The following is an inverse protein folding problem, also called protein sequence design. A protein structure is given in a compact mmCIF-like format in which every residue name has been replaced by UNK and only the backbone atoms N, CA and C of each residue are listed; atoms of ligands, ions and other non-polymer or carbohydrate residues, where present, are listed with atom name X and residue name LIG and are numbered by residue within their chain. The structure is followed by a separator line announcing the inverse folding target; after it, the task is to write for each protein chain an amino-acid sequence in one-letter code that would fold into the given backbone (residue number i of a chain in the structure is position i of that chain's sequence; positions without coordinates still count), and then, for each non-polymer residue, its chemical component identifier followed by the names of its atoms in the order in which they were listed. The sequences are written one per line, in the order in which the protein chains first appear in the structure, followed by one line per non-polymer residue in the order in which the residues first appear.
data_IF_429085190538
#
_entry.id   IF_429085190538
#
_cell.length_a   1.000
_cell.length_b   1.000
_cell.length_c   1.000
_cell.angle_alpha   90.00
_cell.angle_beta   90.00
_cell.angle_gamma   90.00
#
_symmetry.space_group_name_H-M   'P 1'
#
loop_
_entity.id
_entity.type
_entity.pdbx_description
1 polymer ?
#
# COMPACT_ATOMS: atom_id res chain seq x y z
N UNK A 1 1.83 -5.83 -25.26
CA UNK A 1 2.92 -6.15 -24.95
C UNK A 1 1.91 -7.13 -24.09
N UNK A 2 2.03 -8.79 -23.52
CA UNK A 2 1.15 -9.50 -23.40
C UNK A 2 2.01 -9.38 -21.49
N UNK A 3 1.38 -9.55 -20.89
CA UNK A 3 1.31 -9.56 -19.68
C UNK A 3 2.94 -10.78 -19.06
N UNK A 4 2.78 -12.13 -19.52
CA UNK A 4 3.93 -13.06 -19.55
C UNK A 4 5.14 -12.56 -20.01
N UNK A 5 5.19 -11.63 -21.35
CA UNK A 5 6.51 -10.89 -21.43
C UNK A 5 7.01 -10.12 -20.27
N UNK A 6 6.17 -9.33 -19.84
CA UNK A 6 6.62 -8.36 -18.95
C UNK A 6 6.91 -8.93 -17.41
N UNK A 7 6.45 -9.96 -17.23
CA UNK A 7 6.41 -10.84 -15.58
C UNK A 7 8.06 -11.54 -16.08
N UNK A 8 8.55 -12.17 -17.73
CA UNK A 8 9.63 -12.86 -17.79
C UNK A 8 11.01 -11.93 -17.39
N UNK A 9 10.52 -10.64 -17.71
CA UNK A 9 11.90 -9.66 -17.45
C UNK A 9 11.94 -8.69 -15.99
N UNK A 10 10.60 -9.15 -14.94
CA UNK A 10 11.33 -8.91 -13.22
C UNK A 10 13.05 -9.22 -13.29
N UNK A 11 13.62 -8.67 -12.75
CA UNK A 11 15.00 -8.84 -11.71
C UNK A 11 14.51 -9.95 -11.01
N UNK A 12 15.18 -10.52 -11.16
CA UNK A 12 15.53 -11.86 -9.86
C UNK A 12 15.40 -11.40 -8.76
N UNK A 13 15.61 -10.31 -7.82
CA UNK A 13 15.30 -10.02 -6.89
C UNK A 13 13.99 -9.46 -6.48
N UNK A 14 12.75 -9.31 -7.05
CA UNK A 14 11.65 -9.08 -7.26
C UNK A 14 10.77 -10.22 -6.76
N UNK A 15 10.61 -10.55 -5.59
CA UNK A 15 9.55 -11.01 -5.22
C UNK A 15 8.28 -10.60 -5.45
N UNK A 16 7.56 -12.00 -5.76
CA UNK A 16 6.42 -11.54 -6.20
C UNK A 16 5.54 -12.12 -5.00
N UNK A 17 4.41 -10.63 -4.87
CA UNK A 17 3.67 -10.37 -3.84
C UNK A 17 2.85 -11.45 -3.84
N UNK A 18 2.27 -12.41 -3.31
CA UNK A 18 1.38 -13.19 -2.61
C UNK A 18 -0.26 -12.81 -3.38
N UNK A 19 -1.39 -13.73 -3.97
CA UNK A 19 -2.54 -12.72 -4.20
C UNK A 19 -2.97 -12.29 -3.23
N UNK A 20 -2.97 -12.29 -1.92
CA UNK A 20 -3.33 -11.84 -0.65
C UNK A 20 -2.74 -10.48 -0.40
N UNK A 21 -1.63 -10.18 -0.39
CA UNK A 21 -0.37 -8.63 -0.63
C UNK A 21 -0.73 -8.12 -1.70
N UNK A 22 -1.52 -8.50 -2.89
CA UNK A 22 -1.21 -7.99 -4.49
C UNK A 22 -2.74 -7.03 -4.34
N UNK A 23 -3.45 -6.77 -3.53
CA UNK A 23 -4.44 -6.01 -2.59
C UNK A 23 -4.40 -5.39 -1.65
N UNK A 24 -3.32 -4.44 -1.65
CA UNK A 24 -2.74 -3.77 -0.10
C UNK A 24 -2.69 -2.44 -1.02
N UNK A 25 -3.07 -1.45 -0.40
CA UNK A 25 -3.20 0.29 -1.07
C UNK A 25 -1.80 0.34 -0.97
N UNK A 26 -1.07 1.12 -2.41
CA UNK A 26 -0.17 1.87 -2.44
C UNK A 26 0.69 3.40 -1.78
N UNK A 27 -0.70 3.70 -0.97
CA UNK A 27 -0.62 4.92 0.22
C UNK A 27 0.90 4.98 0.83
N UNK A 28 1.44 6.10 0.92
CA UNK A 28 2.10 6.39 1.93
C UNK A 28 2.18 5.91 3.23
N UNK A 29 1.06 5.87 3.76
CA UNK A 29 0.73 5.28 5.29
C UNK A 29 1.38 3.63 5.03
N UNK A 30 0.88 3.30 3.89
CA UNK A 30 1.02 1.81 3.84
C UNK A 30 2.21 1.28 3.66
N UNK A 31 3.09 2.00 2.84
CA UNK A 31 4.30 2.18 2.55
C UNK A 31 5.26 2.23 4.01
N UNK A 32 5.18 3.29 4.61
CA UNK A 32 5.47 3.55 6.26
C UNK A 32 5.53 2.74 7.05
N UNK A 33 3.95 1.97 6.80
CA UNK A 33 3.99 0.66 8.02
C UNK A 33 4.44 -0.60 7.40
N UNK A 34 4.77 -0.84 6.65
CA UNK A 34 5.43 -1.44 6.03
C UNK A 34 6.92 -1.90 6.48
N UNK A 35 7.59 -0.34 6.17
CA UNK A 35 9.06 0.06 6.23
C UNK A 35 9.14 -0.29 7.90
N UNK A 36 8.28 0.88 8.62
CA UNK A 36 8.49 0.29 9.92
C UNK A 36 8.04 -0.88 11.03
N UNK A 37 7.56 -1.88 10.21
CA UNK A 37 7.21 -3.29 10.53
C UNK A 37 8.49 -4.03 10.09
N UNK A 38 8.85 -3.81 9.29
CA UNK A 38 10.47 -4.59 8.93
C UNK A 38 10.96 -4.60 10.06
N UNK A 39 11.10 -2.99 10.29
CA UNK A 39 12.33 -2.80 11.62
C UNK A 39 12.14 -2.98 12.94
N UNK A 40 10.77 -2.80 12.89
CA UNK A 40 10.43 -2.98 14.51
C UNK A 40 10.36 -4.74 14.74
N UNK A 41 10.27 -5.86 13.65
CA UNK A 41 10.65 -6.79 13.57
C UNK A 41 11.52 -7.78 13.68
N UNK A 42 12.79 -6.60 12.51
CA UNK A 42 14.53 -6.38 12.82
C UNK A 42 14.59 -6.62 14.50
N UNK A 43 14.35 -5.81 15.32
CA UNK A 43 14.75 -5.08 16.60
C UNK A 43 14.46 -6.78 17.13
N UNK A 44 12.79 -6.85 17.25
CA UNK A 44 12.71 -8.31 18.45
C UNK A 44 12.69 -9.00 17.97
N UNK A 45 13.39 -9.67 16.75
CA UNK A 45 14.38 -10.80 16.51
C UNK A 45 15.32 -11.09 17.44
N UNK A 46 16.34 -9.98 17.44
CA UNK A 46 17.37 -9.89 17.94
C UNK A 46 17.15 -9.79 19.46
N UNK A 47 16.55 -9.15 20.20
CA UNK A 47 16.47 -9.57 21.72
C UNK A 47 15.49 -10.68 21.96
N UNK A 48 14.47 -11.47 21.64
CA UNK A 48 13.57 -12.45 21.81
C UNK A 48 14.33 -13.79 21.44
N UNK A 49 15.46 -14.12 19.91
CA UNK A 49 15.49 -14.99 19.80
C UNK A 49 16.51 -15.17 20.69
N UNK A 50 17.72 -14.83 21.53
CA UNK A 50 18.48 -15.21 22.27
C UNK A 50 17.76 -15.30 23.94
N UNK A 51 16.69 -15.55 24.43
CA UNK A 51 15.77 -15.52 25.29
C UNK A 51 14.77 -17.16 25.16
N UNK A 52 15.52 -17.96 24.93
CA UNK A 52 14.98 -19.60 24.82
C UNK A 52 13.36 -19.66 25.09
N UNK A 53 13.62 -19.62 26.51
CA UNK A 53 12.10 -20.06 27.30
C UNK A 53 10.87 -18.64 26.97
N UNK A 54 11.38 -17.51 26.60
CA UNK A 54 10.27 -16.37 25.89
C UNK A 54 9.99 -16.99 24.45
N UNK A 55 10.77 -17.59 23.43
CA UNK A 55 10.79 -17.73 22.23
C UNK A 55 9.88 -19.17 22.29
N UNK A 56 10.11 -19.94 23.03
CA UNK A 56 9.40 -21.46 23.37
C UNK A 56 8.27 -20.97 23.56
N UNK A 57 7.61 -20.38 24.38
CA UNK A 57 6.68 -20.03 25.11
C UNK A 57 5.95 -18.89 23.65
N UNK A 58 6.70 -18.38 22.94
CA UNK A 58 6.05 -17.28 22.06
C UNK A 58 5.45 -16.37 22.71
N UNK A 59 5.89 -15.97 23.67
CA UNK A 59 5.33 -14.82 24.40
C UNK A 59 5.19 -13.52 23.79
N UNK A 60 5.96 -13.35 23.18
CA UNK A 60 6.58 -11.92 21.87
C UNK A 60 6.16 -12.58 20.76
N UNK A 61 5.60 -12.77 19.97
CA UNK A 61 5.15 -13.18 18.87
C UNK A 61 5.95 -12.34 17.16
N UNK A 62 6.79 -12.65 17.09
CA UNK A 62 7.34 -12.67 15.47
C UNK A 62 6.58 -12.80 14.22
N UNK A 63 5.82 -11.50 13.72
CA UNK A 63 5.46 -11.80 12.85
C UNK A 63 5.99 -11.63 11.62
N UNK A 64 5.72 -12.54 10.67
CA UNK A 64 5.92 -12.55 9.18
C UNK A 64 5.21 -11.17 8.46
N UNK A 65 4.50 -11.02 8.77
CA UNK A 65 3.42 -10.01 7.61
C UNK A 65 3.03 -9.32 8.16
N UNK A 66 2.84 -7.68 7.90
CA UNK A 66 2.10 -6.79 8.37
C UNK A 66 0.65 -6.82 8.85
N UNK A 67 -0.09 -7.81 7.65
CA UNK A 67 -1.36 -8.32 8.24
C UNK A 67 -1.73 -9.20 9.41
N UNK A 68 -0.37 -10.28 9.58
CA UNK A 68 -0.89 -11.20 10.63
C UNK A 68 -0.89 -9.99 11.83
N UNK A 69 -0.01 -9.13 12.47
CA UNK A 69 0.14 -8.57 13.18
C UNK A 69 -1.10 -7.60 13.71
N UNK A 70 -1.34 -6.80 12.34
CA UNK A 70 -2.70 -6.46 12.86
C UNK A 70 -4.11 -7.39 12.90
N UNK A 71 -4.52 -8.48 12.16
CA UNK A 71 -5.36 -9.37 12.79
C UNK A 71 -5.04 -10.24 14.27
N UNK A 72 -4.27 -10.50 14.52
CA UNK A 72 -3.85 -10.09 16.30
C UNK A 72 -4.48 -9.33 17.22
N UNK A 73 -5.01 -8.38 16.35
CA UNK A 73 -5.05 -7.48 17.32
C UNK A 73 -7.13 -6.98 17.13
N UNK A 74 -7.27 -8.21 16.40
CA UNK A 74 -8.50 -8.06 16.13
C UNK A 74 -9.56 -9.64 16.86
N UNK A 75 -11.32 -9.40 16.86
CA UNK A 75 -11.69 -10.56 17.25
C UNK A 75 -11.97 -11.09 15.78
N UNK A 76 -12.21 -12.29 16.02
CA UNK A 76 -12.31 -13.39 14.86
C UNK A 76 -13.64 -12.78 14.21
N UNK A 77 -13.39 -13.42 12.33
CA UNK A 77 -14.09 -12.99 11.92
C UNK A 77 -15.88 -13.39 12.14
N UNK A 78 -16.48 -12.65 11.80
CA UNK A 78 -18.03 -13.33 11.69
C UNK A 78 -17.91 -14.13 10.86
N UNK A 79 -18.65 -15.60 10.99
CA UNK A 79 -18.79 -16.82 10.61
C UNK A 79 -19.74 -16.86 9.10
N UNK A 80 -20.61 -15.95 9.52
CA UNK A 80 -21.29 -15.87 8.40
C UNK A 80 -20.94 -14.74 7.18
N UNK A 81 -20.38 -13.61 7.39
CA UNK A 81 -19.93 -12.65 6.41
C UNK A 81 -18.55 -13.25 6.00
N UNK A 82 -17.81 -13.94 6.60
CA UNK A 82 -16.16 -14.07 6.95
C UNK A 82 -15.98 -12.67 7.00
N UNK A 83 -16.47 -11.47 7.49
CA UNK A 83 -15.86 -10.55 7.56
C UNK A 83 -15.47 -9.60 9.04
N UNK A 84 -14.72 -9.34 9.46
CA UNK A 84 -14.47 -8.43 11.16
C UNK A 84 -15.38 -7.20 11.06
N UNK A 85 -15.88 -7.13 12.68
CA UNK A 85 -17.12 -6.24 12.83
C UNK A 85 -16.46 -5.23 12.33
N UNK A 86 -17.08 -3.90 11.94
CA UNK A 86 -16.42 -2.41 12.32
C UNK A 86 -16.34 -1.67 13.09
N UNK A 87 -16.53 -2.26 14.34
CA UNK A 87 -16.20 -2.03 15.97
C UNK A 87 -14.78 -2.50 16.29
N UNK A 88 -14.47 -3.42 15.93
CA UNK A 88 -12.94 -4.42 16.05
C UNK A 88 -11.89 -3.23 14.86
N UNK A 89 -12.51 -2.66 13.98
CA UNK A 89 -12.01 -2.06 12.60
C UNK A 89 -11.62 -0.74 12.95
N UNK A 90 -12.71 -0.45 13.27
CA UNK A 90 -12.41 0.84 13.83
C UNK A 90 -11.79 1.03 15.83
N UNK A 91 -11.38 -0.04 16.48
CA UNK A 91 -10.92 -0.04 17.17
C UNK A 91 -11.84 0.93 18.43
N UNK A 92 -13.18 0.38 18.25
CA UNK A 92 -14.51 0.81 19.27
C UNK A 92 -14.85 -0.36 19.93
N UNK A 93 -13.97 -1.65 19.52
CA UNK A 93 -14.38 -2.71 20.17
C UNK A 93 -13.73 -2.99 21.89
N UNK A 94 -14.06 -3.22 22.98
CA UNK A 94 -13.72 -3.51 24.28
C UNK A 94 -12.95 -5.01 24.37
N UNK A 95 -13.20 -5.76 23.34
CA UNK A 95 -12.38 -7.37 24.10
C UNK A 95 -11.34 -7.31 22.81
N UNK A 96 -10.82 -6.27 21.72
CA UNK A 96 -9.95 -6.51 21.13
C UNK A 96 -8.88 -5.41 21.01
N UNK A 97 -7.86 -5.21 20.72
CA UNK A 97 -7.25 -4.02 20.15
C UNK A 97 -5.43 -4.13 20.53
N UNK A 98 -4.88 -2.68 20.18
CA UNK A 98 -3.56 -2.78 20.55
C UNK A 98 -3.15 -3.13 21.67
N UNK A 99 -4.10 -3.11 22.79
CA UNK A 99 -3.77 -3.41 24.26
C UNK A 99 -3.17 -5.44 24.50
N UNK A 100 -3.97 -6.01 23.31
CA UNK A 100 -3.49 -7.16 23.46
C UNK A 100 -2.09 -8.00 22.63
N UNK A 101 -1.72 -6.52 22.18
CA UNK A 101 0.45 -6.30 21.94
C UNK A 101 1.63 -6.60 22.81
N UNK A 102 1.93 -7.56 23.29
CA UNK A 102 3.20 -7.64 24.16
C UNK A 102 4.19 -6.50 23.77
N UNK A 103 5.18 -6.34 24.75
CA UNK A 103 6.09 -5.83 24.26
C UNK A 103 7.30 -6.28 24.99
N UNK A 104 8.44 -6.24 24.90
CA UNK A 104 9.27 -6.47 25.54
C UNK A 104 9.86 -4.89 26.29
N UNK A 105 10.73 -5.02 27.46
CA UNK A 105 11.10 -3.65 27.99
C UNK A 105 12.45 -3.00 27.06
N UNK A 106 13.09 -3.42 26.15
CA UNK A 106 14.20 -2.98 25.39
C UNK A 106 13.33 -2.29 24.48
N UNK A 107 12.04 -3.40 23.65
CA UNK A 107 11.22 -2.77 22.70
C UNK A 107 10.53 -1.33 23.19
N UNK A 108 9.84 -0.64 24.14
CA UNK A 108 9.65 0.24 25.01
C UNK A 108 10.82 0.96 25.53
N UNK A 109 11.68 0.69 25.61
CA UNK A 109 12.72 1.69 26.01
C UNK A 109 13.31 2.86 25.30
N UNK A 110 12.99 4.37 26.49
CA UNK A 110 13.03 5.41 25.66
C UNK A 110 14.70 6.06 26.24
N UNK A 111 15.62 5.46 27.43
CA UNK A 111 16.76 5.79 28.16
C UNK A 111 17.80 6.37 27.31
N UNK A 112 18.72 7.49 27.80
CA UNK A 112 19.69 7.23 27.11
C UNK A 112 20.63 6.33 26.85
N UNK A 113 20.88 5.34 27.53
CA UNK A 113 21.71 4.70 27.74
C UNK A 113 20.41 3.47 26.55
N UNK A 114 20.15 3.07 26.06
CA UNK A 114 19.41 2.40 24.82
C UNK A 114 20.54 2.69 24.06
N UNK A 115 20.26 1.06 22.97
CA UNK A 115 20.84 1.48 21.82
C UNK A 115 19.94 2.70 20.66
N UNK A 116 20.82 3.23 19.84
CA UNK A 116 19.69 3.94 18.81
C UNK A 116 19.72 2.96 17.55
N UNK A 117 18.26 3.44 17.49
CA UNK A 117 17.51 2.63 15.91
C UNK A 117 17.54 3.69 15.13
N UNK A 118 17.28 3.46 13.63
CA UNK A 118 17.73 3.99 12.61
C UNK A 118 16.11 3.62 11.59
N UNK A 119 15.27 4.83 11.24
CA UNK A 119 14.08 3.95 10.50
C UNK A 119 13.59 5.67 10.09
N UNK A 120 12.48 5.27 8.90
CA UNK A 120 11.75 6.57 8.24
C UNK A 120 10.55 6.70 8.33
N UNK A 121 10.30 7.86 7.93
CA UNK A 121 8.78 8.12 7.84
C UNK A 121 8.67 9.40 6.86
N UNK A 122 7.09 9.78 6.47
CA UNK A 122 6.65 10.80 5.85
C UNK A 122 6.98 12.18 6.59
N UNK A 123 7.11 12.90 5.83
CA UNK A 123 7.21 14.23 7.15
C UNK A 123 7.47 15.09 5.89
N UNK A 124 6.55 16.70 6.24
CA UNK A 124 6.78 17.93 5.36
C UNK A 124 7.84 18.40 5.38
N UNK A 125 8.80 18.49 4.67
CA UNK A 125 9.94 19.61 4.95
C UNK A 125 9.45 20.72 4.10
N UNK A 126 10.06 21.92 4.66
CA UNK A 126 10.17 23.42 3.75
C UNK A 126 11.24 23.42 2.66
N UNK A 127 11.48 23.11 1.67
CA UNK A 127 12.58 23.58 0.55
C UNK A 127 11.93 24.73 0.07
N UNK A 128 12.82 25.94 -0.21
CA UNK A 128 12.57 27.21 -1.27
C UNK A 128 11.24 27.31 -0.50
N UNK A 129 10.58 27.68 0.86
CA UNK A 129 9.44 28.54 0.40
C UNK A 129 8.35 27.12 -0.01
N UNK A 130 8.60 26.21 -0.55
CA UNK A 130 7.25 25.10 -0.98
C UNK A 130 7.74 24.17 0.28
N UNK A 131 6.40 23.38 0.72
CA UNK A 131 6.20 22.10 1.61
C UNK A 131 6.44 21.37 0.93
N UNK A 132 7.26 19.90 0.66
CA UNK A 132 7.40 18.95 -0.25
C UNK A 132 7.13 17.70 0.80
N UNK A 133 6.49 16.79 1.08
CA UNK A 133 6.49 15.18 1.65
C UNK A 133 7.38 14.48 1.23
N UNK A 134 8.28 14.27 2.08
CA UNK A 134 9.58 13.68 1.73
C UNK A 134 9.65 12.67 3.05
N UNK A 135 10.37 11.09 2.24
CA UNK A 135 10.79 10.15 3.34
C UNK A 135 12.20 10.91 4.15
N UNK A 136 11.88 10.77 5.31
CA UNK A 136 13.22 11.64 6.59
C UNK A 136 13.58 10.12 7.09
N UNK A 137 15.05 9.81 7.25
CA UNK A 137 15.31 9.21 8.70
C UNK A 137 15.24 9.92 9.38
N UNK A 138 14.93 8.94 10.06
CA UNK A 138 14.81 9.02 12.12
C UNK A 138 15.91 7.99 12.55
N UNK A 139 16.92 8.84 13.51
CA UNK A 139 17.22 7.87 14.74
C UNK A 139 17.01 8.85 16.20
N UNK A 140 16.31 7.42 16.53
CA UNK A 140 15.52 7.55 17.70
C UNK A 140 15.49 6.25 19.00
N UNK A 141 15.35 6.44 19.77
CA UNK A 141 15.60 5.33 20.81
C UNK A 141 14.22 4.44 20.51
N UNK A 142 14.37 3.12 20.78
CA UNK A 142 13.64 1.84 20.48
C UNK A 142 12.24 2.22 20.32
N UNK A 143 12.08 2.82 21.99
CA UNK A 143 10.13 2.99 22.36
C UNK A 143 10.21 4.28 21.66
N UNK A 144 10.62 5.03 20.97
CA UNK A 144 9.91 5.83 19.85
C UNK A 144 9.47 5.78 18.85
N UNK A 145 10.20 4.77 18.29
CA UNK A 145 10.17 3.80 17.01
C UNK A 145 8.81 2.61 16.92
N UNK A 146 8.85 2.09 18.33
CA UNK A 146 7.79 1.21 18.49
C UNK A 146 6.29 2.09 18.74
N UNK A 147 6.35 3.23 19.46
CA UNK A 147 5.20 3.77 19.59
C UNK A 147 4.25 4.38 18.85
N UNK A 148 5.64 4.79 17.85
CA UNK A 148 4.90 5.29 16.04
C UNK A 148 4.28 4.32 15.48
N UNK A 149 4.73 2.95 15.46
CA UNK A 149 4.21 1.79 14.44
C UNK A 149 3.08 1.45 15.49
N UNK A 150 2.60 1.43 17.19
CA UNK A 150 1.82 1.48 17.12
C UNK A 150 0.45 2.90 16.58
N UNK A 151 0.96 3.64 16.43
CA UNK A 151 0.10 4.84 15.98
C UNK A 151 -0.42 4.24 14.68
N UNK A 152 0.54 3.72 13.75
CA UNK A 152 0.32 3.14 12.66
C UNK A 152 -0.61 2.05 12.72
N UNK A 153 -0.16 0.86 13.42
CA UNK A 153 -1.20 0.10 13.52
C UNK A 153 -2.85 0.32 13.75
N UNK A 154 -2.95 1.26 14.54
CA UNK A 154 -4.10 1.69 15.20
C UNK A 154 -5.27 1.52 13.92
N UNK A 155 -4.78 2.58 13.16
CA UNK A 155 -5.86 2.77 11.50
C UNK A 155 -5.68 1.44 10.59
N UNK A 156 -4.74 0.80 10.92
CA UNK A 156 -4.04 0.02 9.55
C UNK A 156 -5.07 -1.11 9.09
N UNK A 157 -6.14 -1.43 10.31
CA UNK A 157 -6.66 -2.40 10.16
C UNK A 157 -8.07 -1.97 9.48
N UNK A 158 -8.54 -1.00 9.58
CA UNK A 158 -9.87 -0.13 8.84
C UNK A 158 -9.02 -0.16 7.59
N UNK A 159 -7.31 0.63 7.76
CA UNK A 159 -7.50 1.14 5.93
C UNK A 159 -7.39 0.26 5.19
N UNK A 160 -6.73 -0.52 5.99
CA UNK A 160 -6.30 -2.21 4.70
C UNK A 160 -7.64 -2.72 4.76
N UNK A 161 -9.15 -3.19 5.22
CA UNK A 161 -9.85 -3.30 4.91
C UNK A 161 -10.86 -2.74 3.81
N UNK A 162 -10.72 -1.27 4.12
CA UNK A 162 -11.30 -0.35 3.18
C UNK A 162 -10.80 -0.66 1.41
N UNK A 163 -9.73 -0.65 1.63
CA UNK A 163 -8.79 -0.97 0.41
C UNK A 163 -9.00 -2.08 0.12
N UNK A 164 -9.29 -3.50 0.38
CA UNK A 164 -9.84 -4.52 0.10
C UNK A 164 -11.14 -4.78 -0.31
N UNK A 165 -12.30 -4.26 0.94
CA UNK A 165 -13.83 -4.05 0.43
C UNK A 165 -13.88 -3.03 -1.65
N UNK A 166 -13.35 -1.72 -1.17
CA UNK A 166 -13.32 -1.08 -2.54
C UNK A 166 -12.52 -2.09 -3.43
N UNK A 167 -11.86 -2.50 -3.14
CA UNK A 167 -11.06 -3.21 -4.93
C UNK A 167 -12.16 -4.76 -5.12
N UNK A 168 -12.67 -5.19 -3.98
CA UNK A 168 -13.75 -6.53 -4.25
C UNK A 168 -15.03 -5.45 -4.89
N UNK A 169 -15.17 -4.42 -4.39
CA UNK A 169 -17.29 -3.56 -5.21
C UNK A 169 -16.28 -3.46 -6.32
N UNK A 170 -15.34 -3.16 -6.87
CA UNK A 170 -14.71 -2.68 -8.43
C UNK A 170 -14.46 -3.95 -9.30
N UNK A 171 -14.55 -5.11 -8.41
CA UNK A 171 -14.17 -6.72 -9.29
C UNK A 171 -15.30 -6.85 -9.51
N UNK A 172 -16.43 -6.71 -8.50
CA UNK A 172 -18.48 -7.30 -8.45
C UNK A 172 -18.85 -6.40 -10.14
N UNK A 173 -18.21 -4.95 -9.95
CA UNK A 173 -18.88 -3.85 -10.93
C UNK A 173 -18.49 -4.13 -12.22
N UNK A 174 -16.79 -4.40 -12.38
CA UNK A 174 -16.77 -5.43 -13.88
C UNK A 174 -17.22 -6.50 -14.35
N UNK A 175 -17.54 -7.13 -13.17
CA UNK A 175 -18.36 -9.00 -13.64
C UNK A 175 -19.34 -8.51 -13.77
N UNK A 176 -20.22 -7.58 -13.28
CA UNK A 176 -21.80 -7.41 -13.60
C UNK A 176 -21.96 -6.08 -14.09
N UNK A 177 -20.93 -5.72 -15.50
CA UNK A 177 -21.31 -4.28 -15.64
C UNK A 177 -22.67 -4.36 -16.80
N UNK A 178 -23.37 -3.46 -16.71
CA UNK A 178 -25.03 -3.13 -17.36
C UNK A 178 -24.43 -2.58 -18.25
N UNK A 179 -25.38 -3.28 -19.45
CA UNK A 179 -24.95 -2.57 -21.10
C UNK A 179 -25.25 -1.58 -20.85
N UNK A 180 -24.66 -0.77 -22.22
CA UNK A 180 -24.53 1.17 -22.30
C UNK A 180 -23.81 1.41 -20.91
N UNK A 181 -23.16 1.06 -19.79
CA UNK A 181 -22.33 1.41 -19.25
C UNK A 181 -21.14 1.22 -19.53
N UNK A 182 -20.05 1.81 -18.83
CA UNK A 182 -18.72 1.57 -18.37
C UNK A 182 -18.30 2.15 -17.32
N UNK A 183 -16.92 1.52 -17.25
CA UNK A 183 -16.00 2.33 -15.90
C UNK A 183 -14.89 2.72 -16.54
N UNK A 184 -14.68 3.91 -15.89
CA UNK A 184 -13.50 4.59 -16.33
C UNK A 184 -12.48 4.58 -15.22
N UNK A 185 -11.70 4.55 -14.97
CA UNK A 185 -10.33 4.57 -14.10
C UNK A 185 -9.03 5.27 -14.69
N UNK A 186 -9.35 6.69 -13.92
CA UNK A 186 -8.14 7.25 -13.98
C UNK A 186 -7.32 7.49 -13.09
N UNK A 187 -5.41 7.43 -13.69
CA UNK A 187 -4.46 7.16 -12.09
C UNK A 187 -4.55 8.75 -12.16
N UNK A 188 -3.55 9.17 -11.23
CA UNK A 188 -3.02 10.42 -11.26
C UNK A 188 -2.16 10.58 -12.99
N UNK A 189 -2.03 12.07 -13.01
CA UNK A 189 -1.14 12.77 -13.93
C UNK A 189 0.18 12.48 -13.56
N UNK A 190 1.25 11.74 -14.58
CA UNK A 190 2.48 12.32 -14.43
C UNK A 190 2.98 13.64 -15.19
N UNK A 191 3.66 14.22 -14.78
CA UNK A 191 4.08 15.31 -15.53
C UNK A 191 5.71 14.84 -15.66
N UNK A 192 6.03 15.01 -16.94
CA UNK A 192 7.57 15.00 -17.23
C UNK A 192 7.90 16.21 -18.46
N UNK A 193 9.23 16.92 -17.47
CA UNK A 193 10.08 17.38 -18.44
C UNK A 193 10.39 16.54 -19.47
N UNK A 194 10.64 17.95 -20.54
CA UNK A 194 11.30 17.53 -21.95
C UNK A 194 12.10 17.73 -21.73
N UNK A 195 13.25 16.79 -22.60
CA UNK A 195 14.61 17.39 -22.96
C UNK A 195 14.96 17.74 -24.57
N UNK A 196 14.84 18.56 -24.66
CA UNK A 196 15.45 18.74 -26.50
C UNK A 196 16.74 18.20 -26.60
N UNK A 197 16.39 17.35 -28.08
CA UNK A 197 17.90 16.96 -28.63
C UNK A 197 19.05 17.73 -28.38
N UNK A 198 18.94 18.63 -29.07
CA UNK A 198 20.25 19.65 -29.37
C UNK A 198 19.57 21.14 -28.17
N UNK A 199 20.39 21.21 -27.12
CA UNK A 199 19.59 22.12 -26.43
C UNK A 199 20.44 23.55 -26.91
N UNK A 200 19.88 24.80 -27.34
CA UNK A 200 20.49 25.86 -27.38
C UNK A 200 20.67 26.28 -26.15
N UNK A 201 21.92 27.55 -26.25
CA UNK A 201 21.84 28.03 -24.50
C UNK A 201 20.69 28.83 -24.21
N UNK A 202 20.05 29.56 -24.91
CA UNK A 202 18.71 30.49 -25.01
C UNK A 202 18.02 29.23 -24.83
N UNK A 203 17.47 28.12 -24.79
CA UNK A 203 16.23 26.94 -24.33
C UNK A 203 16.34 27.01 -22.36
N UNK A 204 17.47 27.34 -22.08
CA UNK A 204 18.09 26.83 -20.67
C UNK A 204 16.88 27.12 -19.81
N UNK A 205 15.73 28.43 -20.05
CA UNK A 205 14.60 28.58 -18.96
C UNK A 205 13.76 28.09 -19.63
N UNK A 206 13.32 27.23 -20.51
CA UNK A 206 12.18 26.90 -21.48
C UNK A 206 12.25 25.11 -21.68
N UNK A 207 11.58 24.97 -20.41
CA UNK A 207 11.46 23.44 -20.43
C UNK A 207 9.65 23.23 -21.10
N UNK A 208 9.33 22.34 -21.71
CA UNK A 208 8.24 22.41 -22.17
C UNK A 208 7.87 21.07 -20.80
N UNK A 209 7.16 20.88 -20.21
CA UNK A 209 5.85 19.70 -20.06
C UNK A 209 5.85 19.09 -20.72
N UNK A 210 5.34 18.24 -20.38
CA UNK A 210 4.02 16.88 -21.19
C UNK A 210 3.62 16.67 -19.35
N UNK A 211 2.07 16.50 -19.37
CA UNK A 211 1.04 15.83 -18.29
C UNK A 211 0.92 14.47 -19.17
N UNK A 212 1.21 13.44 -18.49
CA UNK A 212 0.40 11.74 -19.00
C UNK A 212 -0.37 11.52 -18.25
N UNK A 213 -2.23 11.55 -18.85
CA UNK A 213 -3.17 11.32 -17.99
C UNK A 213 -3.10 9.64 -18.43
N UNK A 214 -3.20 8.56 -17.33
CA UNK A 214 -3.60 6.95 -17.53
C UNK A 214 -4.74 6.93 -17.86
N UNK A 215 -5.46 6.25 -18.69
CA UNK A 215 -7.16 5.85 -18.09
C UNK A 215 -7.30 4.38 -18.45
N UNK A 216 -8.09 3.92 -17.81
CA UNK A 216 -8.38 2.44 -18.29
C UNK A 216 -10.05 2.33 -18.54
N UNK A 217 -10.29 2.09 -19.54
CA UNK A 217 -12.08 1.74 -19.75
C UNK A 217 -12.04 0.40 -19.85
N UNK A 218 -13.26 0.03 -18.82
CA UNK A 218 -14.18 -1.04 -18.97
C UNK A 218 -15.23 -0.99 -19.93
N UNK A 219 -15.58 -1.39 -20.69
CA UNK A 219 -16.62 -1.26 -21.60
C UNK A 219 -17.51 -2.54 -22.45
N UNK A 220 -18.68 -2.34 -22.37
CA UNK A 220 -18.82 -4.00 -23.29
C UNK A 220 -18.79 -3.26 -24.38
N UNK A 221 -18.38 -4.94 -25.62
CA UNK A 221 -17.71 -4.25 -26.87
C UNK A 221 -18.97 -4.64 -27.79
N UNK A 222 -18.16 -3.82 -29.03
CA UNK A 222 -19.28 -3.34 -29.95
C UNK A 222 -19.00 -3.84 -31.29
N UNK A 223 -20.08 -4.27 -31.94
CA UNK A 223 -19.31 -4.73 -33.16
C UNK A 223 -18.69 -4.31 -34.37
N UNK A 224 -19.19 -2.97 -34.39
CA UNK A 224 -18.27 -2.34 -35.78
C UNK A 224 -16.77 -1.75 -34.80
N UNK A 225 -16.83 -2.37 -33.73
CA UNK A 225 -15.40 -1.38 -32.95
C UNK A 225 -14.68 -2.61 -33.14
N UNK A 226 -14.97 -3.88 -32.11
CA UNK A 226 -13.95 -4.52 -31.77
C UNK A 226 -14.38 -6.27 -32.49
N UNK A 227 -15.46 -6.35 -33.31
CA UNK A 227 -15.72 -7.52 -34.38
C UNK A 227 -16.71 -8.75 -33.64
N UNK A 228 -16.71 -8.13 -32.24
CA UNK A 228 -17.78 -9.02 -31.46
C UNK A 228 -18.78 -8.15 -30.99
N UNK A 229 -20.27 -8.31 -30.73
CA UNK A 229 -20.91 -7.91 -30.06
C UNK A 229 -21.21 -8.40 -28.42
N UNK A 230 -21.16 -7.62 -27.68
CA UNK A 230 -21.68 -7.97 -26.23
C UNK A 230 -23.10 -8.11 -26.14
N UNK A 231 -23.53 -8.82 -25.57
CA UNK A 231 -25.03 -9.30 -25.51
C UNK A 231 -25.46 -9.65 -23.89
N UNK A 232 -26.92 -9.21 -23.58
CA UNK A 232 -26.90 -9.32 -22.13
C UNK A 232 -26.59 -10.60 -21.47
N UNK A 233 -27.19 -12.09 -22.15
CA UNK A 233 -26.86 -13.51 -21.90
C UNK A 233 -25.24 -13.68 -22.35
N UNK A 234 -24.38 -13.29 -22.72
CA UNK A 234 -23.02 -13.26 -23.43
C UNK A 234 -22.25 -12.09 -23.30
N UNK A 235 -22.32 -11.44 -21.87
CA UNK A 235 -21.34 -10.09 -21.73
C UNK A 235 -19.99 -10.24 -22.35
N UNK A 236 -19.23 -9.63 -23.33
CA UNK A 236 -18.00 -9.20 -23.70
C UNK A 236 -17.74 -8.28 -23.39
N UNK A 237 -16.89 -7.78 -22.12
CA UNK A 237 -16.39 -6.77 -21.74
C UNK A 237 -14.53 -7.30 -22.49
N UNK A 238 -14.84 -5.45 -22.99
CA UNK A 238 -13.02 -5.17 -23.50
C UNK A 238 -13.01 -3.67 -22.27
N UNK A 239 -11.34 -4.37 -22.42
CA UNK A 239 -10.03 -3.58 -21.63
C UNK A 239 -9.35 -2.75 -22.50
N UNK A 240 -9.73 -1.54 -22.54
CA UNK A 240 -8.97 -0.65 -23.07
C UNK A 240 -7.83 0.94 -22.29
N UNK A 241 -7.09 1.12 -22.97
CA UNK A 241 -5.74 2.01 -22.28
C UNK A 241 -5.85 3.30 -23.27
N UNK A 242 -6.28 4.23 -22.52
CA UNK A 242 -5.85 5.33 -22.91
C UNK A 242 -4.85 6.21 -22.67
N UNK A 243 -3.59 7.31 -23.36
CA UNK A 243 -2.46 7.85 -22.72
C UNK A 243 -3.15 9.04 -23.71
N UNK A 244 -3.48 9.96 -22.32
CA UNK A 244 -3.64 11.08 -23.53
C UNK A 244 -2.30 12.38 -22.77
N UNK A 245 -2.06 13.03 -23.64
CA UNK A 245 -0.62 13.75 -23.42
C UNK A 245 -1.41 15.51 -23.68
N UNK A 246 -1.18 15.99 -22.79
CA UNK A 246 -1.81 17.50 -22.67
C UNK A 246 -0.07 18.48 -22.51
N UNK A 247 0.16 19.06 -23.57
CA UNK A 247 1.67 20.13 -23.49
C UNK A 247 1.05 21.12 -22.04
N UNK A 248 1.88 21.31 -21.15
CA UNK A 248 1.74 22.11 -19.74
C UNK A 248 2.10 23.42 -19.97
#
# INVERSE_FOLDING_TARGET
MNQRTFERLKPYFVRSARPKDRVTCCCHYHIEARSLFSKTMEFRKKYTIPNILDFEQNVYPIYEHLTDIAVATLCDKDQVNNSYSKACLDRECSKCGLSLLKFTDEELNVSDDAPNVSWERYEYITVNSKKKLTLVRKCTKPGEMFNYFIELLDKFAGHQFRAQWQNAQLKCLKENLLQNHCIIIHDYSENYGCKEKFELQQTYFQRTEVSIHVSVIYRHAILEVDGVESLPDIPCIITEHFLCNKPG
#
